data_IF_668246045740
#
_entry.id   IF_668246045740
#
_cell.length_a   1.000
_cell.length_b   1.000
_cell.length_c   1.000
_cell.angle_alpha   90.00
_cell.angle_beta   90.00
_cell.angle_gamma   90.00
#
_symmetry.space_group_name_H-M   'P 1'
#
loop_
_entity.id
_entity.type
_entity.pdbx_description
1 polymer ?
#
# COMPACT_ATOMS: atom_id res chain seq x y z
N UNK A 1 69.61 -58.10 64.66
CA UNK A 1 70.86 -58.21 66.17
C UNK A 1 69.35 -58.00 66.93
N UNK A 2 69.49 -58.70 68.23
CA UNK A 2 70.85 -59.45 69.14
C UNK A 2 70.39 -60.49 69.36
N UNK A 3 70.61 -61.70 69.52
CA UNK A 3 70.22 -63.13 70.32
C UNK A 3 70.55 -63.13 71.79
N UNK A 4 70.74 -62.93 72.95
CA UNK A 4 70.56 -63.34 74.32
C UNK A 4 70.51 -65.13 74.75
N UNK A 5 71.39 -65.70 74.73
CA UNK A 5 71.70 -67.17 75.28
C UNK A 5 72.79 -66.74 76.70
N UNK A 6 71.98 -67.93 77.53
CA UNK A 6 72.40 -67.63 78.66
C UNK A 6 72.17 -69.48 79.16
N UNK A 7 73.63 -70.22 79.30
CA UNK A 7 73.26 -71.68 79.20
C UNK A 7 74.23 -71.47 80.64
N UNK A 8 74.23 -72.99 81.85
CA UNK A 8 74.67 -73.42 82.79
C UNK A 8 73.21 -74.07 84.06
N UNK A 9 73.50 -74.74 84.65
CA UNK A 9 74.12 -76.23 84.78
C UNK A 9 73.48 -77.03 85.77
N UNK A 10 73.99 -78.07 85.33
CA UNK A 10 74.17 -79.51 86.46
C UNK A 10 74.48 -79.26 87.62
N UNK A 11 74.54 -80.11 88.90
CA UNK A 11 73.81 -81.20 89.29
C UNK A 11 73.96 -81.05 90.81
N UNK A 12 73.14 -81.54 91.58
CA UNK A 12 73.14 -82.48 92.60
C UNK A 12 72.38 -83.28 93.76
N UNK A 13 71.79 -83.79 93.63
CA UNK A 13 71.68 -84.42 94.98
C UNK A 13 69.84 -85.33 95.41
N UNK A 14 69.69 -86.35 95.14
CA UNK A 14 68.72 -87.30 95.40
C UNK A 14 68.38 -87.40 97.16
N UNK A 15 67.31 -87.09 97.59
CA UNK A 15 65.89 -87.73 98.74
C UNK A 15 65.15 -86.66 99.26
N UNK A 16 64.39 -87.21 98.51
CA UNK A 16 62.85 -87.05 99.37
C UNK A 16 61.43 -87.31 98.88
N UNK A 17 61.09 -88.82 98.45
CA UNK A 17 59.76 -88.84 98.10
C UNK A 17 58.68 -88.95 99.06
N UNK A 18 57.61 -88.39 98.40
CA UNK A 18 56.25 -88.67 98.74
C UNK A 18 55.64 -87.33 99.44
N UNK A 19 55.79 -85.87 98.75
CA UNK A 19 54.74 -85.30 99.25
C UNK A 19 54.65 -84.14 98.08
N UNK A 20 55.16 -84.51 96.50
CA UNK A 20 54.69 -83.52 95.47
C UNK A 20 53.30 -83.69 94.48
N UNK A 21 52.96 -84.89 95.14
CA UNK A 21 51.53 -84.72 94.32
C UNK A 21 50.84 -83.92 94.11
N UNK A 22 50.29 -83.52 95.46
CA UNK A 22 49.72 -81.92 95.83
C UNK A 22 49.93 -80.75 95.26
N UNK A 23 51.20 -80.11 95.14
CA UNK A 23 51.24 -79.28 95.12
C UNK A 23 51.93 -79.15 93.54
N UNK A 24 52.26 -79.58 92.84
CA UNK A 24 52.06 -80.21 91.23
C UNK A 24 50.67 -79.63 90.46
N UNK A 25 49.49 -80.36 91.67
CA UNK A 25 48.37 -80.55 91.20
C UNK A 25 48.01 -78.75 91.38
N UNK A 26 48.18 -77.97 92.13
CA UNK A 26 47.30 -76.71 93.12
C UNK A 26 48.75 -75.72 91.68
N UNK A 27 49.64 -76.10 91.49
CA UNK A 27 50.11 -75.24 90.60
C UNK A 27 49.44 -75.17 88.82
N UNK A 28 49.05 -76.59 88.68
CA UNK A 28 48.47 -77.28 87.32
C UNK A 28 46.89 -76.23 87.26
N UNK A 29 46.64 -76.57 88.24
CA UNK A 29 45.32 -76.13 88.86
C UNK A 29 45.42 -74.38 88.67
N UNK A 30 46.14 -73.73 89.32
CA UNK A 30 46.35 -72.16 89.27
C UNK A 30 46.84 -71.47 87.54
N UNK A 31 47.72 -72.43 87.38
CA UNK A 31 47.73 -72.50 85.46
C UNK A 31 46.29 -72.69 84.56
N UNK A 32 45.65 -74.06 85.27
CA UNK A 32 44.48 -74.17 84.12
C UNK A 32 43.47 -73.00 84.67
N UNK A 33 43.41 -72.27 85.82
CA UNK A 33 42.55 -71.45 85.65
C UNK A 33 42.90 -70.09 85.47
N UNK A 34 44.28 -70.13 85.35
CA UNK A 34 44.76 -68.87 85.20
C UNK A 34 44.65 -68.81 83.02
N UNK A 35 44.48 -69.70 82.80
CA UNK A 35 44.64 -69.83 80.92
C UNK A 35 43.40 -69.61 80.55
N UNK A 36 42.30 -70.60 81.14
CA UNK A 36 40.58 -70.46 80.84
C UNK A 36 40.67 -69.12 81.71
N UNK A 37 40.46 -68.06 82.28
CA UNK A 37 40.02 -66.70 82.61
C UNK A 37 41.04 -65.93 81.64
N UNK A 38 42.20 -65.98 81.08
CA UNK A 38 43.03 -65.89 80.00
C UNK A 38 42.23 -65.56 78.50
N UNK A 39 42.10 -66.93 78.54
CA UNK A 39 41.25 -67.11 77.31
C UNK A 39 39.48 -67.11 77.41
N UNK A 40 38.91 -66.92 78.64
CA UNK A 40 37.59 -66.08 78.67
C UNK A 40 37.51 -64.98 78.73
N UNK A 41 38.56 -63.83 79.47
CA UNK A 41 38.99 -62.41 78.97
C UNK A 41 39.45 -61.92 77.77
N UNK A 42 39.99 -62.92 76.55
CA UNK A 42 40.42 -62.54 75.39
C UNK A 42 39.27 -62.79 74.45
N UNK A 43 38.46 -63.74 74.90
CA UNK A 43 37.29 -64.24 73.92
C UNK A 43 36.17 -62.46 74.18
N UNK A 44 36.01 -62.76 75.62
CA UNK A 44 35.70 -61.19 75.70
C UNK A 44 35.48 -60.30 75.20
N UNK A 45 37.21 -59.83 75.13
CA UNK A 45 37.53 -58.10 74.89
C UNK A 45 37.39 -58.71 73.33
N UNK A 46 37.25 -60.32 72.47
CA UNK A 46 37.26 -60.37 71.14
C UNK A 46 36.18 -59.92 70.68
N UNK A 47 35.03 -60.17 71.31
CA UNK A 47 33.81 -60.36 71.13
C UNK A 47 33.21 -58.87 71.57
N UNK A 48 33.84 -58.34 72.23
CA UNK A 48 33.29 -56.25 72.32
C UNK A 48 33.96 -56.00 70.60
N UNK A 49 34.97 -56.25 70.92
CA UNK A 49 35.71 -55.42 69.93
C UNK A 49 34.72 -55.66 69.00
N UNK A 50 34.59 -57.07 68.30
CA UNK A 50 33.48 -57.40 67.22
C UNK A 50 32.66 -56.99 66.95
N UNK A 51 31.44 -56.67 68.09
CA UNK A 51 30.21 -55.95 68.60
C UNK A 51 30.71 -54.35 67.95
N UNK A 52 31.43 -54.29 68.81
CA UNK A 52 31.78 -52.29 68.18
C UNK A 52 31.91 -52.23 66.78
N UNK A 53 32.88 -53.02 65.86
CA UNK A 53 32.87 -52.42 65.03
C UNK A 53 31.69 -53.01 63.73
N UNK A 54 31.39 -54.10 64.46
CA UNK A 54 30.09 -54.62 63.51
C UNK A 54 28.95 -53.45 63.77
N UNK A 55 28.51 -52.79 64.77
CA UNK A 55 27.50 -51.86 65.34
C UNK A 55 28.23 -50.60 64.48
N UNK A 56 29.47 -50.34 64.31
CA UNK A 56 29.86 -49.03 63.40
C UNK A 56 29.71 -49.45 62.20
N UNK A 57 29.92 -50.30 61.68
CA UNK A 57 29.68 -51.09 60.14
C UNK A 57 28.25 -51.10 60.02
N UNK A 58 27.63 -51.10 60.73
CA UNK A 58 25.99 -51.40 60.51
C UNK A 58 24.92 -50.16 61.18
N UNK A 59 26.27 -49.03 61.37
CA UNK A 59 25.21 -47.48 61.55
C UNK A 59 26.12 -46.93 60.28
N UNK A 60 27.13 -47.23 59.46
CA UNK A 60 27.81 -46.27 58.58
C UNK A 60 26.64 -47.45 57.26
N UNK A 61 26.08 -48.41 56.82
CA UNK A 61 25.18 -48.53 56.34
C UNK A 61 24.19 -48.42 55.94
N UNK A 62 23.45 -48.17 57.58
CA UNK A 62 22.22 -47.31 57.24
C UNK A 62 22.17 -46.16 57.30
N UNK A 63 23.31 -45.38 57.48
CA UNK A 63 23.48 -44.11 56.97
C UNK A 63 23.54 -44.01 55.73
N UNK A 64 24.48 -44.58 55.39
CA UNK A 64 24.30 -44.60 53.76
C UNK A 64 23.59 -45.07 52.83
N UNK A 65 22.75 -46.21 52.95
CA UNK A 65 21.55 -46.51 52.86
C UNK A 65 20.39 -45.67 52.95
N UNK A 66 20.21 -44.65 53.89
CA UNK A 66 19.64 -43.52 54.13
C UNK A 66 19.84 -42.33 53.10
N UNK A 67 21.05 -41.82 53.01
CA UNK A 67 21.54 -40.91 52.40
C UNK A 67 21.15 -41.64 50.52
N UNK A 68 21.42 -42.54 50.28
CA UNK A 68 20.97 -43.06 49.18
C UNK A 68 19.52 -43.25 48.56
N UNK A 69 18.87 -43.52 49.71
CA UNK A 69 17.40 -43.35 49.61
C UNK A 69 16.41 -41.91 49.45
N UNK A 70 17.21 -41.20 50.32
CA UNK A 70 16.94 -39.75 50.12
C UNK A 70 17.31 -38.92 48.94
N UNK A 71 18.89 -39.46 48.76
CA UNK A 71 19.21 -38.96 47.31
C UNK A 71 18.69 -39.28 46.26
N UNK A 72 17.71 -40.65 46.15
CA UNK A 72 17.06 -41.16 45.11
C UNK A 72 15.62 -40.88 45.01
N UNK A 73 14.96 -39.89 46.19
CA UNK A 73 13.72 -39.41 46.16
C UNK A 73 13.83 -37.97 45.59
N UNK A 74 14.73 -37.06 46.13
CA UNK A 74 15.26 -36.07 45.63
C UNK A 74 15.31 -36.15 43.80
N UNK A 75 16.62 -37.32 43.17
CA UNK A 75 16.56 -36.83 42.33
C UNK A 75 14.93 -37.41 41.63
N UNK A 76 13.92 -38.45 41.87
CA UNK A 76 12.72 -38.65 41.58
C UNK A 76 11.92 -36.92 41.33
N UNK A 77 11.47 -36.35 42.58
CA UNK A 77 11.30 -35.28 42.54
C UNK A 77 11.57 -34.19 41.93
N UNK A 78 12.68 -34.33 41.11
CA UNK A 78 13.34 -33.39 40.65
C UNK A 78 13.35 -33.51 38.73
N UNK A 79 13.09 -34.83 38.27
CA UNK A 79 12.80 -35.66 37.19
C UNK A 79 10.79 -35.22 37.01
N UNK A 80 10.38 -35.50 38.27
CA UNK A 80 8.78 -35.09 37.76
C UNK A 80 8.38 -33.91 38.10
N UNK A 81 9.00 -32.97 38.30
CA UNK A 81 9.24 -31.31 38.48
C UNK A 81 9.79 -30.71 36.96
N UNK A 82 10.67 -31.36 36.53
CA UNK A 82 11.09 -31.17 35.34
C UNK A 82 10.14 -32.22 33.98
N UNK A 83 9.15 -32.76 33.93
CA UNK A 83 8.30 -33.37 33.41
C UNK A 83 7.45 -32.73 33.49
N UNK A 84 6.61 -32.57 34.36
CA UNK A 84 5.41 -31.44 34.65
C UNK A 84 6.01 -29.77 33.75
N UNK A 85 7.10 -29.46 34.06
CA UNK A 85 7.80 -28.11 33.55
C UNK A 85 7.15 -28.30 31.91
N UNK A 86 8.08 -29.91 31.57
CA UNK A 86 8.19 -29.72 30.16
C UNK A 86 6.56 -30.02 29.38
N UNK A 87 5.91 -30.57 30.43
CA UNK A 87 3.97 -30.84 30.31
C UNK A 87 3.27 -29.18 29.71
N UNK A 88 3.65 -28.34 30.50
CA UNK A 88 2.97 -27.08 30.63
C UNK A 88 3.84 -26.00 28.99
N UNK A 89 5.07 -26.68 29.07
CA UNK A 89 5.46 -25.87 27.56
C UNK A 89 5.12 -26.83 26.45
N UNK A 90 4.60 -27.81 26.46
CA UNK A 90 3.85 -28.82 25.37
C UNK A 90 2.79 -28.21 25.23
N UNK A 91 1.61 -27.68 26.14
CA UNK A 91 0.35 -27.07 26.16
C UNK A 91 0.77 -25.91 25.49
N UNK A 92 1.50 -25.46 26.12
CA UNK A 92 2.08 -23.70 25.72
C UNK A 92 1.60 -23.60 23.97
N UNK A 93 2.99 -24.79 23.29
CA UNK A 93 3.08 -25.19 22.12
C UNK A 93 1.93 -25.38 21.48
N UNK A 94 1.01 -25.84 21.79
CA UNK A 94 -0.43 -26.65 20.90
C UNK A 94 -1.02 -25.41 20.94
N UNK A 95 -1.23 -24.56 22.38
CA UNK A 95 -2.48 -23.41 22.16
C UNK A 95 -1.99 -22.81 20.96
N UNK A 96 -0.10 -22.03 20.90
CA UNK A 96 0.32 -21.40 19.83
C UNK A 96 -0.01 -21.70 18.16
N UNK A 97 -0.07 -22.87 18.52
CA UNK A 97 -0.08 -23.89 17.05
C UNK A 97 -1.36 -23.72 16.67
N UNK A 98 -2.19 -24.01 17.27
CA UNK A 98 -3.75 -23.70 17.20
C UNK A 98 -3.81 -22.30 17.01
N UNK A 99 -3.41 -20.84 17.47
CA UNK A 99 -3.20 -19.56 17.20
C UNK A 99 -2.93 -19.21 15.79
N UNK A 100 -1.67 -20.00 15.72
CA UNK A 100 -0.87 -19.44 14.15
C UNK A 100 -1.28 -19.94 12.94
N UNK A 101 -2.42 -21.38 13.28
CA UNK A 101 -3.30 -21.93 11.99
C UNK A 101 -4.61 -20.71 12.20
N UNK A 102 -5.08 -20.50 13.17
CA UNK A 102 -6.26 -19.66 13.16
C UNK A 102 -5.74 -18.46 11.95
N UNK A 103 -4.66 -17.64 12.54
CA UNK A 103 -3.73 -16.59 12.08
C UNK A 103 -3.71 -17.03 10.14
N UNK A 104 -3.53 -17.90 10.23
CA UNK A 104 -3.05 -18.68 8.88
C UNK A 104 -4.34 -19.16 7.75
N UNK A 105 -5.44 -19.16 8.61
CA UNK A 105 -6.85 -19.15 7.77
C UNK A 105 -7.51 -17.66 7.51
N UNK A 106 -7.23 -16.96 8.05
CA UNK A 106 -7.50 -15.40 8.00
C UNK A 106 -6.61 -14.67 7.17
N UNK A 107 -5.18 -14.99 6.97
CA UNK A 107 -4.61 -14.94 6.01
C UNK A 107 -5.11 -15.15 4.54
N UNK A 108 -5.18 -16.45 4.42
CA UNK A 108 -5.55 -16.97 3.17
C UNK A 108 -6.99 -17.02 2.82
N UNK A 109 -7.80 -16.07 3.98
CA UNK A 109 -9.40 -16.13 3.27
C UNK A 109 -8.91 -13.89 3.04
N UNK A 110 -7.78 -13.82 3.68
CA UNK A 110 -7.40 -12.15 2.86
C UNK A 110 -6.78 -11.93 1.26
N UNK A 111 -5.92 -13.43 1.16
CA UNK A 111 -5.88 -13.80 -0.20
C UNK A 111 -6.54 -14.27 -1.45
N UNK A 112 -7.75 -15.12 -0.99
CA UNK A 112 -8.88 -15.34 -2.04
C UNK A 112 -9.86 -14.13 -1.67
N UNK A 113 -9.92 -13.37 -0.99
CA UNK A 113 -10.71 -12.03 -1.29
C UNK A 113 -9.95 -10.86 -2.46
N UNK A 114 -8.62 -10.38 -2.04
CA UNK A 114 -7.55 -10.29 -3.16
C UNK A 114 -7.91 -10.12 -4.45
N UNK A 115 -7.46 -11.61 -4.59
CA UNK A 115 -7.87 -12.47 -5.92
C UNK A 115 -9.46 -12.26 -6.67
N UNK A 116 -10.73 -12.17 -5.83
CA UNK A 116 -11.90 -11.90 -6.21
C UNK A 116 -11.96 -10.20 -6.86
N UNK A 117 -10.88 -9.51 -5.69
CA UNK A 117 -11.16 -8.27 -5.96
C UNK A 117 -10.70 -7.74 -7.61
N UNK A 118 -9.58 -8.86 -7.52
CA UNK A 118 -8.32 -8.41 -8.71
C UNK A 118 -9.09 -8.85 -9.88
N UNK A 119 -10.09 -9.78 -9.62
CA UNK A 119 -10.76 -10.08 -10.69
C UNK A 119 -12.18 -9.53 -11.10
N UNK A 120 -12.47 -9.09 -10.03
CA UNK A 120 -13.80 -7.71 -10.55
C UNK A 120 -13.66 -6.56 -11.62
N UNK A 121 -12.51 -6.31 -11.05
CA UNK A 121 -11.58 -5.18 -11.56
C UNK A 121 -11.12 -5.18 -12.96
N UNK A 122 -10.16 -6.38 -13.26
CA UNK A 122 -10.18 -6.94 -14.46
C UNK A 122 -11.43 -6.83 -15.22
N UNK A 123 -12.58 -7.19 -14.63
CA UNK A 123 -13.48 -7.28 -16.16
C UNK A 123 -13.95 -5.81 -16.02
N UNK A 124 -14.28 -4.67 -15.04
CA UNK A 124 -15.12 -3.63 -15.08
C UNK A 124 -13.86 -2.84 -16.10
N UNK A 125 -12.78 -3.59 -16.10
CA UNK A 125 -11.17 -2.34 -16.90
C UNK A 125 -12.03 -3.19 -18.54
N UNK A 126 -12.23 -4.48 -18.78
CA UNK A 126 -12.86 -4.68 -20.03
C UNK A 126 -14.38 -4.05 -20.67
N UNK A 127 -15.07 -3.91 -19.66
CA UNK A 127 -16.30 -3.44 -19.60
C UNK A 127 -16.37 -1.52 -19.53
N UNK A 128 -15.34 -0.70 -19.09
CA UNK A 128 -14.85 0.45 -19.32
C UNK A 128 -14.39 0.68 -20.91
N UNK A 129 -13.50 -0.31 -21.35
CA UNK A 129 -13.07 -0.35 -22.43
C UNK A 129 -13.93 -0.33 -24.01
N UNK A 130 -15.08 -1.40 -23.47
CA UNK A 130 -15.76 -1.76 -24.37
C UNK A 130 -16.73 -0.38 -24.59
N UNK A 131 -17.18 0.07 -23.41
CA UNK A 131 -18.00 1.49 -23.82
C UNK A 131 -17.37 2.04 -24.37
N UNK A 132 -15.83 2.80 -24.17
CA UNK A 132 -15.13 3.94 -24.34
C UNK A 132 -15.24 3.42 -26.22
N UNK A 133 -14.96 2.17 -26.58
CA UNK A 133 -15.24 2.23 -27.85
C UNK A 133 -16.58 2.55 -28.56
N UNK A 134 -17.57 1.79 -27.81
CA UNK A 134 -18.84 2.48 -28.34
C UNK A 134 -19.18 3.62 -28.15
N UNK A 135 -18.48 4.65 -27.68
CA UNK A 135 -18.59 6.35 -27.44
C UNK A 135 -17.85 6.38 -28.33
N UNK A 136 -16.68 6.23 -28.89
CA UNK A 136 -15.75 6.93 -30.02
C UNK A 136 -17.03 6.70 -31.13
N UNK A 137 -17.02 5.34 -31.37
CA UNK A 137 -18.20 4.77 -32.37
C UNK A 137 -19.40 5.68 -32.55
N UNK A 138 -20.39 6.04 -31.42
CA UNK A 138 -21.02 7.25 -31.26
C UNK A 138 -20.54 8.64 -31.78
N UNK A 139 -19.45 9.11 -31.68
CA UNK A 139 -19.16 10.68 -31.67
C UNK A 139 -18.94 10.23 -33.21
N UNK A 140 -18.12 9.44 -33.91
CA UNK A 140 -17.78 9.71 -35.26
C UNK A 140 -19.23 9.61 -36.08
N UNK A 141 -20.13 8.64 -35.35
CA UNK A 141 -21.47 8.76 -36.54
C UNK A 141 -22.31 10.17 -36.21
N UNK A 142 -22.30 10.38 -34.89
CA UNK A 142 -23.04 12.64 -34.81
C UNK A 142 -21.71 12.83 -35.58
N UNK A 143 -21.23 12.96 -35.79
CA UNK A 143 -20.05 13.85 -36.44
C UNK A 143 -21.22 13.72 -37.94
N UNK A 144 -20.84 12.26 -38.84
CA UNK A 144 -21.14 12.49 -39.84
C UNK A 144 -23.06 12.50 -40.15
N UNK A 145 -23.20 12.66 -38.94
CA UNK A 145 -25.05 13.10 -39.51
C UNK A 145 -25.04 14.34 -39.34
N UNK A 146 -23.84 15.65 -38.24
CA UNK A 146 -24.09 16.88 -38.17
C UNK A 146 -24.03 17.27 -39.81
N UNK A 147 -22.60 16.45 -40.64
CA UNK A 147 -22.07 16.92 -41.61
C UNK A 147 -23.49 16.54 -42.67
N UNK A 148 -24.35 15.94 -42.63
CA UNK A 148 -25.60 15.16 -43.44
C UNK A 148 -26.78 16.58 -43.19
N UNK A 149 -26.98 16.68 -42.49
CA UNK A 149 -27.73 17.91 -41.65
C UNK A 149 -27.50 19.46 -42.18
N UNK A 150 -26.32 19.66 -42.17
CA UNK A 150 -25.61 20.77 -43.04
C UNK A 150 -26.23 20.67 -44.49
N UNK A 151 -25.55 19.44 -45.49
CA UNK A 151 -25.67 19.57 -46.96
C UNK A 151 -27.48 19.23 -47.26
N UNK A 152 -28.06 18.82 -46.15
CA UNK A 152 -29.36 18.66 -46.61
C UNK A 152 -29.88 19.94 -46.19
N UNK A 153 -29.35 20.95 -45.48
CA UNK A 153 -30.40 22.35 -44.99
C UNK A 153 -29.39 23.51 -46.31
N UNK A 154 -28.53 23.16 -47.11
CA UNK A 154 -27.83 23.60 -47.87
C UNK A 154 -28.75 23.68 -49.05
N UNK A 155 -28.79 22.04 -49.41
CA UNK A 155 -29.99 21.32 -50.42
C UNK A 155 -30.96 22.03 -50.32
N UNK A 156 -32.16 22.01 -49.39
CA UNK A 156 -33.26 22.83 -48.97
C UNK A 156 -33.41 24.06 -49.47
N UNK A 157 -32.41 25.11 -48.90
CA UNK A 157 -31.83 26.47 -49.57
C UNK A 157 -32.26 26.81 -50.82
N UNK A 158 -31.04 26.05 -51.67
CA UNK A 158 -30.66 25.94 -53.27
C UNK A 158 -32.37 25.35 -53.66
N UNK A 159 -33.40 24.85 -52.71
CA UNK A 159 -34.68 24.17 -53.88
C UNK A 159 -35.83 25.10 -53.51
N UNK A 160 -35.72 25.74 -52.27
CA UNK A 160 -36.41 26.83 -51.71
C UNK A 160 -36.48 28.16 -52.89
N UNK A 161 -34.57 28.61 -53.33
CA UNK A 161 -34.42 29.54 -53.99
C UNK A 161 -35.16 29.44 -55.54
N UNK A 162 -34.43 28.22 -56.17
CA UNK A 162 -35.07 27.17 -57.53
C UNK A 162 -36.66 27.48 -57.26
N UNK A 163 -37.09 27.11 -56.43
CA UNK A 163 -38.93 27.04 -56.67
C UNK A 163 -39.19 28.75 -56.55
N UNK A 164 -39.00 29.69 -56.20
CA UNK A 164 -38.98 30.49 -56.42
C UNK A 164 -38.76 31.45 -57.59
N UNK A 165 -38.01 30.71 -58.58
CA UNK A 165 -37.86 30.57 -59.73
C UNK A 165 -38.36 30.50 -61.15
N UNK A 166 -39.83 29.17 -60.49
CA UNK A 166 -41.22 28.87 -61.62
C UNK A 166 -40.94 27.71 -62.80
N UNK A 167 -39.46 27.16 -62.75
CA UNK A 167 -39.25 25.86 -63.64
C UNK A 167 -39.16 24.70 -62.71
N UNK A 168 -40.16 24.00 -62.62
CA UNK A 168 -40.12 22.38 -62.13
C UNK A 168 -40.98 22.85 -60.75
N UNK A 169 -41.99 23.73 -60.52
CA UNK A 169 -42.35 23.05 -59.19
C UNK A 169 -42.72 22.07 -58.66
N UNK A 170 -43.63 21.23 -59.22
CA UNK A 170 -44.59 20.22 -58.64
C UNK A 170 -43.23 19.27 -58.16
N UNK A 171 -42.08 19.11 -58.65
CA UNK A 171 -41.24 17.67 -59.04
C UNK A 171 -40.18 18.13 -57.54
N UNK A 172 -40.18 19.35 -57.47
CA UNK A 172 -39.16 20.04 -56.24
C UNK A 172 -40.25 20.40 -55.03
N UNK A 173 -40.91 20.86 -55.61
CA UNK A 173 -42.31 20.48 -54.04
C UNK A 173 -41.89 19.10 -53.36
N UNK A 174 -42.40 18.09 -54.18
CA UNK A 174 -42.29 16.38 -53.43
C UNK A 174 -40.49 16.35 -53.35
N UNK A 175 -39.44 17.11 -53.57
CA UNK A 175 -38.16 16.55 -53.38
C UNK A 175 -37.85 17.08 -51.81
N UNK A 176 -38.68 18.27 -51.63
CA UNK A 176 -38.24 19.23 -50.56
C UNK A 176 -39.24 18.65 -49.22
N UNK A 177 -40.77 18.32 -49.52
CA UNK A 177 -41.10 17.10 -48.45
C UNK A 177 -40.33 15.90 -48.19
N UNK A 178 -39.93 15.33 -48.57
CA UNK A 178 -38.67 14.36 -48.85
C UNK A 178 -37.86 14.69 -47.83
N UNK A 179 -37.25 15.85 -48.76
CA UNK A 179 -36.00 16.18 -47.56
C UNK A 179 -36.47 16.69 -45.77
N UNK A 180 -37.73 17.33 -46.31
CA UNK A 180 -37.98 17.81 -44.62
C UNK A 180 -38.57 16.45 -43.82
N UNK A 181 -39.19 15.74 -43.84
CA UNK A 181 -39.68 14.22 -43.62
C UNK A 181 -37.80 13.70 -42.87
N UNK A 182 -37.14 13.04 -43.59
CA UNK A 182 -35.99 12.87 -43.47
C UNK A 182 -34.93 13.60 -42.44
N UNK A 183 -35.17 14.74 -42.78
CA UNK A 183 -34.50 16.45 -41.15
C UNK A 183 -35.58 16.03 -40.26
N UNK A 184 -36.63 15.78 -39.79
CA UNK A 184 -37.57 15.88 -39.03
C UNK A 184 -37.13 14.17 -38.21
N UNK A 185 -36.93 12.99 -39.50
CA UNK A 185 -36.21 12.23 -38.68
C UNK A 185 -34.84 12.01 -37.71
N UNK A 186 -34.17 12.66 -38.44
CA UNK A 186 -32.46 12.96 -37.94
C UNK A 186 -32.63 13.65 -36.73
N UNK A 187 -33.45 15.08 -36.78
CA UNK A 187 -33.66 16.14 -35.61
C UNK A 187 -34.09 15.02 -34.51
N UNK A 188 -35.17 13.83 -34.35
CA UNK A 188 -35.43 12.68 -33.17
C UNK A 188 -34.48 12.07 -33.16
N UNK A 189 -33.19 11.98 -34.12
CA UNK A 189 -32.73 10.82 -33.68
C UNK A 189 -31.63 11.18 -32.78
N UNK A 190 -31.21 12.78 -33.06
CA UNK A 190 -30.25 13.38 -32.63
C UNK A 190 -30.55 13.71 -30.99
N UNK A 191 -32.14 14.20 -31.05
CA UNK A 191 -32.46 14.03 -29.44
C UNK A 191 -32.39 13.41 -28.66
N UNK A 192 -32.49 12.17 -29.30
CA UNK A 192 -32.44 10.86 -28.54
C UNK A 192 -30.68 10.37 -28.28
N UNK A 193 -30.03 11.00 -29.00
CA UNK A 193 -28.52 10.67 -28.83
C UNK A 193 -28.01 11.67 -27.55
N UNK A 194 -28.48 13.07 -27.65
CA UNK A 194 -28.54 14.07 -26.52
C UNK A 194 -28.68 13.40 -25.70
N UNK A 195 -29.98 13.35 -25.28
CA UNK A 195 -30.19 12.03 -23.73
C UNK A 195 -29.32 10.80 -23.07
N UNK A 196 -28.73 10.67 -24.43
CA UNK A 196 -28.05 9.33 -24.19
C UNK A 196 -26.82 9.83 -23.58
N UNK A 197 -26.23 11.13 -24.56
CA UNK A 197 -24.63 11.65 -23.62
C UNK A 197 -24.96 12.00 -22.57
N UNK A 198 -25.95 13.46 -22.27
CA UNK A 198 -25.71 13.47 -20.98
C UNK A 198 -26.16 12.53 -19.69
N UNK A 199 -26.79 11.24 -20.49
CA UNK A 199 -27.11 10.29 -19.58
C UNK A 199 -25.18 9.96 -19.21
N UNK A 200 -24.46 9.58 -19.92
CA UNK A 200 -23.27 8.64 -20.12
C UNK A 200 -22.56 9.89 -19.52
N UNK A 201 -22.56 11.02 -19.77
CA UNK A 201 -21.78 12.40 -18.90
C UNK A 201 -21.91 12.31 -17.37
N UNK A 202 -23.04 12.58 -16.84
CA UNK A 202 -23.67 12.41 -15.61
C UNK A 202 -23.23 10.91 -14.54
N UNK A 203 -23.05 9.91 -15.40
CA UNK A 203 -22.35 8.11 -15.32
C UNK A 203 -20.75 8.19 -14.61
N UNK A 204 -20.73 9.25 -15.83
CA UNK A 204 -18.69 9.61 -15.47
C UNK A 204 -18.88 10.57 -14.49
N UNK A 205 -19.15 11.59 -14.28
CA UNK A 205 -19.26 12.61 -13.13
C UNK A 205 -19.55 12.10 -12.25
N UNK A 206 -20.62 11.02 -11.90
CA UNK A 206 -20.94 10.23 -10.46
C UNK A 206 -19.65 9.83 -10.48
N UNK A 207 -19.25 8.43 -10.98
CA UNK A 207 -18.16 7.54 -11.22
C UNK A 207 -16.49 8.36 -10.76
N UNK A 208 -16.59 9.56 -11.58
CA UNK A 208 -15.49 10.04 -11.11
C UNK A 208 -15.22 11.13 -10.07
N UNK A 209 -16.29 11.23 -8.83
CA UNK A 209 -16.95 11.78 -7.98
C UNK A 209 -16.34 10.80 -6.69
N UNK A 210 -17.18 9.93 -6.99
CA UNK A 210 -16.56 8.74 -6.18
C UNK A 210 -15.32 8.04 -6.10
N UNK A 211 -14.71 7.98 -7.20
CA UNK A 211 -12.79 7.93 -7.18
C UNK A 211 -12.27 9.12 -6.84
N UNK A 212 -12.70 9.95 -6.87
CA UNK A 212 -12.25 11.70 -6.27
C UNK A 212 -11.93 11.49 -4.81
N UNK A 213 -13.08 10.96 -4.51
CA UNK A 213 -13.21 11.35 -2.94
C UNK A 213 -12.76 9.94 -1.98
N UNK A 214 -12.61 8.87 -2.73
CA UNK A 214 -11.80 7.68 -2.15
C UNK A 214 -10.80 7.97 -2.31
N UNK A 215 -10.26 8.29 -3.49
CA UNK A 215 -8.45 8.49 -3.61
C UNK A 215 -8.01 9.49 -2.71
N UNK A 216 -8.77 10.66 -2.76
CA UNK A 216 -8.53 11.81 -2.61
C UNK A 216 -9.10 12.80 -1.64
N UNK A 217 -9.90 12.15 -0.95
CA UNK A 217 -10.88 12.90 0.09
C UNK A 217 -11.56 13.81 -0.50
N UNK A 218 -12.42 14.60 0.72
CA UNK A 218 -13.16 15.65 0.22
C UNK A 218 -12.67 17.35 0.00
N UNK A 219 -13.14 17.73 -1.03
CA UNK A 219 -12.52 18.98 -1.61
C UNK A 219 -12.65 20.19 -0.95
N UNK A 220 -12.46 21.74 -1.20
CA UNK A 220 -11.37 21.64 -2.44
C UNK A 220 -10.07 20.98 -1.95
N UNK A 221 -9.73 20.44 -3.26
CA UNK A 221 -8.32 20.32 -2.90
C UNK A 221 -7.43 21.30 -3.57
N UNK A 222 -6.08 20.94 -3.20
CA UNK A 222 -4.95 22.18 -3.33
C UNK A 222 -3.55 21.38 -3.96
N UNK A 223 -2.65 22.34 -5.16
CA UNK A 223 -2.12 22.04 -5.38
C UNK A 223 -1.17 22.92 -5.40
N UNK A 224 0.23 22.43 -4.66
CA UNK A 224 1.26 23.41 -4.88
C UNK A 224 2.18 23.36 -6.42
N UNK A 225 2.63 24.20 -6.73
CA UNK A 225 3.42 24.38 -8.13
C UNK A 225 4.82 24.52 -7.65
N UNK A 226 5.73 24.11 -7.65
CA UNK A 226 7.05 24.17 -7.50
C UNK A 226 7.87 24.68 -8.57
N UNK A 227 8.27 25.88 -9.08
CA UNK A 227 9.05 25.81 -10.41
C UNK A 227 10.69 26.41 -9.99
N UNK A 228 10.78 26.60 -11.70
CA UNK A 228 12.23 26.96 -11.10
C UNK A 228 12.36 27.56 -12.48
N UNK A 229 13.17 28.97 -12.49
CA UNK A 229 13.38 30.08 -13.58
C UNK A 229 15.09 29.65 -13.98
N UNK A 230 14.73 29.18 -15.21
CA UNK A 230 15.99 28.81 -16.20
C UNK A 230 17.02 30.03 -17.11
N UNK A 231 17.71 30.67 -16.21
CA UNK A 231 17.97 31.89 -16.53
C UNK A 231 19.57 31.67 -16.99
N UNK A 232 19.64 31.18 -17.81
CA UNK A 232 21.73 30.77 -17.84
C UNK A 232 22.13 30.06 -16.96
N UNK A 233 23.05 30.18 -15.68
CA UNK A 233 23.31 29.15 -14.50
C UNK A 233 22.68 29.30 -13.33
N UNK A 234 21.61 30.35 -13.31
CA UNK A 234 20.89 30.58 -11.88
C UNK A 234 19.87 29.77 -12.22
N UNK A 235 19.52 29.14 -10.92
CA UNK A 235 17.74 28.57 -10.87
C UNK A 235 17.07 28.79 -9.68
N UNK A 236 16.51 29.92 -9.48
CA UNK A 236 15.93 30.51 -8.65
C UNK A 236 14.60 30.03 -8.98
N UNK A 237 14.03 29.39 -7.47
CA UNK A 237 12.69 28.72 -7.24
C UNK A 237 11.54 29.74 -7.21
N UNK A 238 10.43 29.26 -6.99
CA UNK A 238 9.47 30.26 -6.55
C UNK A 238 8.32 28.78 -6.45
N UNK A 239 7.26 29.38 -5.91
CA UNK A 239 6.08 28.51 -5.72
C UNK A 239 4.55 29.25 -5.80
N UNK A 240 3.64 28.86 -6.24
CA UNK A 240 2.36 29.55 -6.30
C UNK A 240 1.50 28.04 -5.71
N UNK A 241 -0.16 28.58 -5.09
CA UNK A 241 -0.87 27.48 -5.06
C UNK A 241 -2.08 27.53 -5.54
N UNK A 242 -2.52 26.26 -6.58
CA UNK A 242 -4.16 26.40 -6.75
C UNK A 242 -4.98 25.64 -6.13
N UNK A 243 -6.15 26.26 -6.06
CA UNK A 243 -7.35 25.97 -5.10
C UNK A 243 -7.89 25.17 -6.50
N UNK A 244 -8.65 23.35 -6.52
CA UNK A 244 -9.28 23.20 -7.72
C UNK A 244 -10.85 23.59 -7.29
N UNK A 245 -11.45 23.87 -8.55
CA UNK A 245 -13.09 23.53 -8.35
C UNK A 245 -13.89 22.55 -6.92
N UNK A 246 -15.25 22.45 -6.41
CA UNK A 246 -15.38 21.54 -5.60
C UNK A 246 -15.50 20.22 -6.49
N UNK A 247 -15.38 19.11 -5.28
CA UNK A 247 -16.01 17.70 -5.86
C UNK A 247 -17.57 17.59 -6.43
N UNK A 248 -18.24 18.61 -6.78
CA UNK A 248 -19.76 18.40 -6.66
C UNK A 248 -20.28 19.06 -7.72
N UNK A 249 -19.23 19.95 -8.68
CA UNK A 249 -19.25 20.90 -9.79
C UNK A 249 -18.11 20.64 -10.58
N UNK A 250 -17.06 19.96 -10.35
CA UNK A 250 -16.54 19.50 -11.83
C UNK A 250 -15.64 18.18 -11.67
N UNK A 251 -16.07 16.74 -10.88
CA UNK A 251 -15.55 15.41 -10.41
C UNK A 251 -14.37 15.01 -11.19
N UNK A 252 -15.35 15.32 -12.83
CA UNK A 252 -14.02 14.18 -13.80
C UNK A 252 -13.20 15.37 -13.75
N UNK A 253 -12.98 16.99 -13.95
CA UNK A 253 -11.44 17.46 -14.80
C UNK A 253 -11.18 17.58 -13.59
N UNK A 254 -11.34 17.92 -11.97
CA UNK A 254 -10.50 17.57 -10.95
C UNK A 254 -10.02 16.43 -10.72
N UNK A 255 -10.47 15.27 -10.75
CA UNK A 255 -9.97 14.04 -10.94
C UNK A 255 -8.97 13.70 -12.11
N UNK A 256 -8.93 13.86 -13.07
CA UNK A 256 -8.30 13.65 -14.14
C UNK A 256 -7.17 14.88 -13.97
N UNK A 257 -7.23 15.99 -13.44
CA UNK A 257 -6.04 16.78 -13.28
C UNK A 257 -4.86 16.56 -11.84
N UNK A 258 -5.40 15.81 -10.85
CA UNK A 258 -5.24 14.89 -9.53
C UNK A 258 -4.64 13.75 -10.14
N UNK A 259 -5.05 12.83 -11.06
CA UNK A 259 -3.85 11.40 -11.17
C UNK A 259 -2.96 12.15 -12.43
N UNK A 260 -3.37 13.41 -13.34
CA UNK A 260 -1.79 13.92 -13.58
C UNK A 260 -0.80 14.60 -12.38
N UNK A 261 -0.84 15.04 -11.74
CA UNK A 261 -0.63 16.01 -11.23
C UNK A 261 0.20 14.04 -9.61
N UNK A 262 -0.37 13.23 -9.31
CA UNK A 262 0.24 12.73 -8.45
C UNK A 262 0.91 11.24 -9.58
N UNK A 263 0.83 11.80 -10.52
CA UNK A 263 1.87 10.63 -11.87
C UNK A 263 2.93 10.96 -12.09
N UNK A 264 3.29 12.41 -11.43
CA UNK A 264 4.13 13.54 -11.75
C UNK A 264 4.07 13.79 -13.12
N UNK A 265 2.77 14.01 -13.84
CA UNK A 265 2.97 14.32 -15.18
C UNK A 265 3.66 15.52 -15.50
N UNK A 266 3.08 16.96 -14.69
CA UNK A 266 3.62 18.12 -15.00
C UNK A 266 5.62 18.28 -14.44
N UNK A 267 6.05 17.16 -13.98
CA UNK A 267 7.45 17.28 -13.27
C UNK A 267 8.32 17.45 -15.13
N UNK A 268 8.84 18.62 -14.92
CA UNK A 268 10.02 19.27 -15.91
C UNK A 268 9.20 19.98 -17.20
N UNK A 269 7.59 20.06 -16.59
CA UNK A 269 7.12 20.79 -18.07
C UNK A 269 7.18 22.43 -17.74
N UNK A 270 6.89 23.07 -19.55
CA UNK A 270 7.01 24.55 -18.87
C UNK A 270 5.94 25.38 -19.35
N UNK A 271 6.45 26.77 -18.46
CA UNK A 271 5.53 27.57 -19.19
C UNK A 271 5.84 28.15 -20.88
N UNK A 272 5.05 27.36 -22.17
CA UNK A 272 5.65 27.62 -23.32
C UNK A 272 5.03 28.53 -23.97
N UNK A 273 3.86 29.16 -23.76
CA UNK A 273 3.12 30.21 -24.43
C UNK A 273 2.64 31.01 -23.64
N UNK A 274 3.07 31.90 -23.97
CA UNK A 274 1.92 33.52 -23.01
C UNK A 274 1.33 33.85 -24.05
N UNK A 275 0.20 34.15 -24.23
CA UNK A 275 -0.64 35.12 -24.97
C UNK A 275 -1.19 36.20 -24.63
N UNK A 276 -2.02 37.19 -25.05
CA UNK A 276 -2.70 38.09 -24.55
C UNK A 276 -3.64 38.16 -23.53
N UNK A 277 -4.68 36.67 -23.35
CA UNK A 277 -5.12 36.38 -22.08
C UNK A 277 -5.30 35.36 -21.21
N UNK A 278 -4.04 34.22 -22.02
CA UNK A 278 -3.66 33.47 -21.28
C UNK A 278 -2.01 32.81 -21.18
N UNK A 279 -1.38 32.20 -19.84
CA UNK A 279 -0.35 31.65 -20.24
C UNK A 279 -0.45 29.39 -20.23
N UNK A 280 0.46 29.51 -21.15
CA UNK A 280 -0.01 27.42 -21.37
C UNK A 280 1.13 27.52 -21.06
N UNK A 281 0.81 26.07 -20.54
CA UNK A 281 1.73 24.97 -19.92
C UNK A 281 1.59 23.42 -20.14
N UNK A 282 2.77 22.58 -20.04
CA UNK A 282 2.65 22.01 -21.49
C UNK A 282 4.19 20.81 -21.33
N UNK A 283 4.47 19.92 -21.96
CA UNK A 283 5.78 19.62 -22.48
C UNK A 283 5.99 20.36 -23.47
N UNK A 284 6.30 21.13 -23.89
CA UNK A 284 7.27 21.88 -24.94
C UNK A 284 8.23 20.97 -25.73
N UNK A 285 9.07 19.94 -24.93
CA UNK A 285 10.32 19.70 -25.55
C UNK A 285 9.75 18.68 -26.60
N UNK A 286 8.45 17.90 -26.35
CA UNK A 286 8.51 16.49 -26.87
C UNK A 286 9.42 15.36 -26.56
N UNK A 287 9.64 15.15 -25.36
CA UNK A 287 10.51 14.48 -25.14
C UNK A 287 9.88 13.32 -25.41
N UNK A 288 10.88 12.51 -26.31
CA UNK A 288 9.81 10.97 -26.80
C UNK A 288 10.19 9.86 -25.55
N UNK A 289 11.44 10.10 -24.90
CA UNK A 289 11.32 9.66 -23.60
C UNK A 289 10.61 9.43 -22.36
N UNK A 290 10.06 10.82 -21.94
CA UNK A 290 9.21 11.21 -20.99
C UNK A 290 8.21 10.71 -21.76
N UNK A 291 7.41 11.27 -22.74
CA UNK A 291 6.22 10.61 -23.10
C UNK A 291 5.88 9.15 -23.42
N UNK A 292 7.05 8.51 -23.64
CA UNK A 292 7.01 7.43 -23.06
C UNK A 292 6.59 6.17 -22.13
N UNK A 293 7.67 7.40 -21.00
CA UNK A 293 7.63 7.06 -19.47
C UNK A 293 6.37 7.13 -18.80
N UNK A 294 5.66 8.40 -19.32
CA UNK A 294 4.12 9.00 -19.42
C UNK A 294 3.16 8.32 -20.20
N UNK A 295 3.04 7.57 -20.86
CA UNK A 295 2.32 6.87 -21.79
C UNK A 295 2.68 5.30 -21.07
N UNK A 296 3.43 4.63 -20.43
CA UNK A 296 3.88 3.59 -20.21
C UNK A 296 2.56 3.30 -18.90
N UNK A 297 3.32 4.80 -17.42
CA UNK A 297 2.43 4.56 -16.46
C UNK A 297 0.84 5.07 -16.69
N UNK A 298 0.12 5.63 -17.69
CA UNK A 298 -0.57 5.71 -18.15
C UNK A 298 -1.51 4.41 -18.54
N UNK A 299 -0.75 4.09 -19.11
CA UNK A 299 -1.06 2.42 -19.70
C UNK A 299 -1.19 1.51 -18.78
N UNK A 300 -0.37 1.54 -17.75
CA UNK A 300 -0.33 0.59 -16.45
C UNK A 300 -1.82 0.98 -15.77
N UNK A 301 -2.47 2.28 -15.71
CA UNK A 301 -3.34 3.00 -15.45
C UNK A 301 -4.19 2.75 -15.63
N UNK A 302 -4.70 2.16 -16.91
CA UNK A 302 -5.46 2.21 -18.27
C UNK A 302 -6.32 3.63 -18.22
N UNK A 303 -5.06 4.46 -18.33
CA UNK A 303 -6.29 5.93 -18.24
C UNK A 303 -5.47 6.83 -19.10
N UNK A 304 -6.02 7.44 -20.29
CA UNK A 304 -5.80 8.39 -21.16
C UNK A 304 -5.41 9.68 -20.04
N UNK A 305 -4.54 10.40 -20.38
CA UNK A 305 -4.06 12.10 -19.52
C UNK A 305 -5.26 13.15 -20.50
N UNK A 306 -6.36 12.33 -20.94
CA UNK A 306 -7.49 13.42 -21.21
C UNK A 306 -8.54 13.32 -20.67
N UNK A 307 -9.33 14.83 -20.48
CA UNK A 307 -10.96 14.47 -19.94
C UNK A 307 -11.73 13.58 -21.47
N UNK A 308 -12.49 12.53 -20.75
CA UNK A 308 -13.68 12.09 -21.91
C UNK A 308 -14.93 13.11 -22.37
N UNK A 309 -14.98 14.24 -21.77
CA UNK A 309 -15.70 15.34 -22.42
C UNK A 309 -15.43 16.96 -21.21
N UNK A 310 -15.89 17.68 -22.07
CA UNK A 310 -15.58 19.20 -21.94
C UNK A 310 -16.92 19.86 -20.55
N UNK A 311 -16.27 19.38 -19.29
CA UNK A 311 -16.87 19.38 -18.04
C UNK A 311 -17.19 21.43 -17.82
N UNK A 312 -17.58 21.53 -18.04
CA UNK A 312 -18.18 23.40 -18.15
C UNK A 312 -19.16 23.98 -16.65
N UNK A 313 -18.87 23.93 -15.65
CA UNK A 313 -19.66 25.07 -15.28
C UNK A 313 -19.92 26.48 -15.08
N UNK A 314 -20.89 27.01 -15.08
CA UNK A 314 -21.11 28.43 -15.17
C UNK A 314 -21.25 29.22 -13.89
N UNK A 315 -21.04 28.61 -12.75
CA UNK A 315 -20.67 28.70 -11.68
C UNK A 315 -19.13 29.01 -11.19
N UNK A 316 -18.84 28.31 -11.87
CA UNK A 316 -16.62 28.33 -12.34
C UNK A 316 -16.61 28.85 -13.29
N UNK A 317 -16.65 29.97 -13.45
CA UNK A 317 -16.12 31.20 -14.53
C UNK A 317 -14.67 31.28 -15.06
N UNK A 318 -14.21 31.55 -16.30
CA UNK A 318 -12.90 31.69 -16.22
C UNK A 318 -12.35 33.27 -16.04
N UNK A 319 -12.33 33.37 -14.84
CA UNK A 319 -11.72 34.66 -13.98
C UNK A 319 -10.23 34.82 -14.17
N UNK A 320 -9.94 36.02 -14.39
CA UNK A 320 -8.28 36.14 -13.89
C UNK A 320 -7.66 35.00 -12.95
N UNK A 321 -6.65 34.37 -13.23
CA UNK A 321 -6.13 33.75 -12.33
C UNK A 321 -6.46 32.24 -11.91
N UNK A 322 -7.70 31.74 -13.11
CA UNK A 322 -8.46 30.67 -12.98
C UNK A 322 -7.58 29.64 -13.93
N UNK A 323 -7.77 28.50 -13.82
CA UNK A 323 -7.13 27.45 -14.44
C UNK A 323 -8.04 26.56 -15.59
N UNK A 324 -7.68 26.83 -16.42
CA UNK A 324 -8.39 25.67 -17.60
C UNK A 324 -7.93 24.96 -18.80
N UNK A 325 -8.66 23.51 -19.26
CA UNK A 325 -8.16 22.97 -20.23
C UNK A 325 -8.52 23.49 -21.68
N UNK A 326 -7.75 23.71 -22.75
CA UNK A 326 -7.99 24.36 -24.06
C UNK A 326 -9.12 23.74 -24.82
N UNK A 327 -9.76 24.31 -25.73
CA UNK A 327 -10.82 23.36 -26.76
C UNK A 327 -10.11 22.78 -27.91
N UNK A 328 -10.42 21.30 -27.98
CA UNK A 328 -9.23 20.58 -28.72
C UNK A 328 -8.08 19.95 -28.19
N UNK A 329 -7.69 20.06 -26.66
CA UNK A 329 -6.67 19.60 -26.30
C UNK A 329 -7.30 19.33 -24.90
N UNK A 330 -8.08 18.29 -24.33
CA UNK A 330 -8.46 18.12 -22.95
C UNK A 330 -7.33 17.65 -22.30
N UNK A 331 -6.33 18.40 -22.06
CA UNK A 331 -5.07 17.53 -21.06
C UNK A 331 -4.40 16.57 -21.95
N UNK A 332 -3.13 16.33 -21.56
CA UNK A 332 -2.23 16.91 -20.15
C UNK A 332 -2.24 18.96 -20.14
N UNK A 333 -1.79 19.42 -21.03
CA UNK A 333 -1.86 20.71 -21.21
C UNK A 333 -2.52 21.57 -20.42
N UNK A 334 -2.67 22.69 -19.77
CA UNK A 334 -3.46 23.81 -19.35
C UNK A 334 -3.07 25.16 -19.50
N UNK A 335 -3.78 25.68 -19.35
CA UNK A 335 -3.69 27.49 -18.99
C UNK A 335 -4.15 27.94 -17.98
N UNK A 336 -3.45 29.25 -17.38
CA UNK A 336 -3.67 30.21 -16.72
C UNK A 336 -4.51 31.04 -17.11
N UNK A 337 -5.32 31.92 -17.14
CA UNK A 337 -6.15 32.98 -17.38
C UNK A 337 -5.27 34.40 -16.53
N UNK A 338 -5.09 35.25 -17.50
CA UNK A 338 -4.37 36.67 -17.12
C UNK A 338 -5.18 37.72 -17.20
N UNK A 339 -6.90 37.50 -17.39
CA UNK A 339 -7.83 38.34 -17.45
C UNK A 339 -8.96 37.49 -17.14
N UNK A 340 -10.07 38.10 -17.27
CA UNK A 340 -11.73 37.50 -17.33
C UNK A 340 -11.63 37.38 -18.61
N UNK A 341 -11.74 35.61 -18.88
CA UNK A 341 -11.99 34.87 -20.38
C UNK A 341 -13.14 34.26 -20.13
N UNK A 342 -14.40 34.65 -19.16
CA UNK A 342 -15.49 33.72 -18.99
C UNK A 342 -16.20 34.28 -20.78
N UNK A 343 -16.12 34.79 -21.51
CA UNK A 343 -17.63 34.88 -22.66
C UNK A 343 -16.09 34.43 -23.94
N UNK A 344 -15.08 34.43 -23.35
CA UNK A 344 -13.95 33.66 -24.60
C UNK A 344 -13.90 32.12 -24.50
N UNK A 345 -13.75 31.87 -23.49
CA UNK A 345 -13.79 30.05 -23.16
C UNK A 345 -15.04 29.54 -22.24
N UNK A 346 -15.85 30.37 -21.60
CA UNK A 346 -17.56 29.82 -21.43
C UNK A 346 -18.04 29.55 -22.68
N UNK A 347 -19.57 29.04 -22.20
CA UNK A 347 -19.84 28.77 -22.92
C UNK A 347 -20.72 29.68 -23.83
N UNK A 348 -21.45 29.76 -25.25
CA UNK A 348 -21.55 30.83 -25.62
C UNK A 348 -23.36 30.46 -25.49
N UNK A 349 -24.03 31.78 -25.08
CA UNK A 349 -25.08 31.04 -25.22
C UNK A 349 -26.05 31.44 -26.35
N UNK A 350 -25.28 32.07 -27.42
CA UNK A 350 -26.12 31.95 -29.06
C UNK A 350 -25.80 30.40 -28.93
N UNK A 351 -27.29 29.95 -30.07
CA UNK A 351 -27.30 28.69 -30.87
C UNK A 351 -27.22 28.91 -32.03
N UNK A 352 -26.26 28.31 -32.61
CA UNK A 352 -26.47 27.85 -34.36
C UNK A 352 -28.12 27.89 -34.77
N UNK A 353 -28.16 27.97 -35.96
CA UNK A 353 -29.41 27.74 -36.70
C UNK A 353 -29.93 26.60 -36.54
N UNK A 354 -29.39 25.48 -36.18
CA UNK A 354 -30.22 24.09 -35.42
C UNK A 354 -30.60 24.26 -34.10
N UNK A 355 -30.24 25.04 -33.13
CA UNK A 355 -30.08 25.38 -32.35
C UNK A 355 -29.46 24.73 -30.99
N UNK A 356 -28.30 24.24 -31.51
CA UNK A 356 -27.10 24.03 -30.70
C UNK A 356 -26.62 24.98 -30.36
N UNK A 357 -25.64 24.57 -29.37
CA UNK A 357 -24.97 25.96 -28.55
C UNK A 357 -23.34 26.06 -29.75
N UNK A 358 -23.43 26.98 -30.13
CA UNK A 358 -21.84 27.50 -30.87
C UNK A 358 -20.61 26.85 -30.97
N UNK A 359 -20.56 27.06 -29.39
CA UNK A 359 -19.34 26.77 -28.59
C UNK A 359 -19.84 26.26 -27.03
N UNK A 360 -19.66 24.60 -27.21
CA UNK A 360 -19.16 24.15 -25.41
C UNK A 360 -18.20 24.60 -24.87
N UNK A 361 -18.50 25.25 -23.44
CA UNK A 361 -17.77 26.14 -22.72
C UNK A 361 -16.39 24.93 -22.17
N UNK A 362 -15.13 25.75 -22.32
CA UNK A 362 -14.10 24.70 -21.75
C UNK A 362 -13.97 24.55 -20.10
N UNK A 363 -13.11 23.45 -19.78
CA UNK A 363 -13.56 23.58 -18.03
C UNK A 363 -12.22 24.32 -17.50
N UNK A 364 -12.83 25.18 -16.62
CA UNK A 364 -12.17 26.02 -15.68
C UNK A 364 -12.51 25.21 -14.79
N UNK A 365 -11.10 24.61 -13.66
CA UNK A 365 -11.15 23.47 -12.54
C UNK A 365 -9.93 24.03 -11.58
N UNK A 366 -9.52 25.17 -11.76
CA UNK A 366 -9.00 25.35 -10.39
C UNK A 366 -8.62 27.20 -10.43
N UNK A 367 -7.80 27.92 -9.12
CA UNK A 367 -7.69 29.08 -9.31
C UNK A 367 -6.48 28.98 -8.44
N UNK A 368 -5.48 30.25 -8.72
CA UNK A 368 -4.12 30.62 -7.77
C UNK A 368 -4.66 31.19 -6.84
N UNK A 369 -4.13 30.84 -5.40
CA UNK A 369 -4.60 31.03 -4.21
C UNK A 369 -3.79 32.15 -3.51
N UNK A 370 -2.36 31.31 -3.99
CA UNK A 370 -1.60 32.00 -3.74
C UNK A 370 0.08 32.36 -4.39
N UNK A 371 0.60 33.04 -4.56
CA UNK A 371 1.81 33.52 -5.31
C UNK A 371 1.07 33.92 -7.07
N UNK A 372 -0.14 34.68 -6.93
CA UNK A 372 -0.51 35.56 -8.18
C UNK A 372 0.90 36.44 -8.69
N UNK A 373 1.92 37.04 -8.11
CA UNK A 373 3.04 37.83 -8.11
C UNK A 373 3.72 36.97 -8.79
N UNK A 374 4.23 35.34 -8.68
CA UNK A 374 5.01 34.73 -9.64
C UNK A 374 4.37 34.53 -10.56
N UNK A 375 3.10 34.02 -10.84
CA UNK A 375 2.29 33.86 -11.96
C UNK A 375 2.52 34.86 -13.10
N UNK A 376 2.21 36.07 -12.63
CA UNK A 376 2.87 38.04 -13.20
C UNK A 376 3.82 37.62 -13.83
N UNK A 377 4.94 37.50 -12.33
CA UNK A 377 6.28 37.27 -13.23
C UNK A 377 7.02 35.96 -14.51
N UNK A 378 6.33 34.50 -14.25
CA UNK A 378 6.39 34.24 -15.12
C UNK A 378 5.55 34.94 -16.30
N UNK A 379 4.51 35.31 -16.37
CA UNK A 379 4.00 36.11 -17.88
C UNK A 379 4.91 37.18 -18.15
N UNK A 380 5.12 38.12 -17.59
CA UNK A 380 6.27 38.90 -18.07
C UNK A 380 7.70 38.52 -18.59
N UNK A 381 8.24 37.04 -18.10
CA UNK A 381 9.58 36.33 -18.82
C UNK A 381 8.82 35.66 -19.55
N UNK A 382 7.52 35.33 -19.93
CA UNK A 382 7.51 34.53 -21.39
C UNK A 382 7.15 35.60 -22.91
N UNK A 383 7.94 35.52 -23.23
CA UNK A 383 7.55 36.57 -24.67
C UNK A 383 6.49 36.30 -24.91
N UNK A 384 5.44 37.32 -25.40
CA UNK A 384 4.20 37.44 -26.36
C UNK A 384 4.45 36.73 -27.46
N UNK A 385 4.20 35.43 -27.63
CA UNK A 385 4.90 34.92 -28.85
C UNK A 385 4.08 33.61 -29.20
N UNK A 386 3.15 33.67 -30.07
CA UNK A 386 2.80 31.97 -30.76
C UNK A 386 3.65 31.38 -30.96
N UNK A 387 4.87 31.56 -31.45
CA UNK A 387 6.01 30.52 -30.79
C UNK A 387 6.41 30.21 -29.87
N UNK A 388 6.57 29.16 -29.05
CA UNK A 388 7.17 28.74 -28.40
C UNK A 388 8.67 29.18 -27.66
N UNK A 389 8.93 29.82 -26.34
CA UNK A 389 9.78 30.30 -26.44
C UNK A 389 10.93 29.00 -25.41
N UNK A 390 12.36 28.97 -25.58
CA UNK A 390 13.16 27.99 -24.59
C UNK A 390 12.66 28.29 -23.28
N UNK A 391 12.86 27.02 -22.88
CA UNK A 391 12.21 27.01 -21.45
C UNK A 391 12.22 28.05 -20.66
N UNK A 392 11.81 29.20 -20.01
CA UNK A 392 12.64 29.82 -19.41
C UNK A 392 11.80 29.80 -17.75
N UNK A 393 10.95 29.00 -17.80
CA UNK A 393 10.44 28.41 -16.44
C UNK A 393 9.45 26.82 -16.78
N UNK A 394 10.19 26.31 -15.56
CA UNK A 394 9.59 24.87 -15.77
C UNK A 394 9.29 24.65 -14.09
N UNK A 395 8.50 23.77 -14.47
CA UNK A 395 7.04 22.71 -12.73
C UNK A 395 8.45 21.84 -12.38
N UNK A 396 9.34 22.27 -11.47
CA UNK A 396 9.88 21.39 -10.55
C UNK A 396 9.08 20.60 -10.09
N UNK A 397 8.56 20.26 -9.20
CA UNK A 397 7.24 19.57 -8.95
C UNK A 397 5.86 20.15 -8.66
N UNK A 398 4.74 19.09 -8.72
CA UNK A 398 3.70 19.66 -8.40
C UNK A 398 2.87 18.59 -7.31
N UNK A 399 2.47 19.30 -6.08
CA UNK A 399 2.32 18.24 -5.28
C UNK A 399 0.71 18.43 -4.60
N UNK A 400 -0.28 17.60 -3.98
CA UNK A 400 -1.28 17.86 -3.64
C UNK A 400 -0.99 17.94 -2.21
N UNK A 401 -1.66 18.81 -1.34
CA UNK A 401 -1.55 19.27 0.32
C UNK A 401 -2.41 18.71 0.99
N UNK A 402 -3.51 18.66 0.07
CA UNK A 402 -4.55 17.76 1.53
C UNK A 402 -4.59 16.10 2.02
N UNK A 403 -3.31 15.82 1.23
CA UNK A 403 -3.22 14.53 1.67
C UNK A 403 -2.86 13.65 2.84
N UNK A 404 -2.05 14.55 3.96
CA UNK A 404 -1.23 14.39 4.74
C UNK A 404 -1.85 14.43 6.00
N UNK A 405 -3.04 14.49 6.46
CA UNK A 405 -3.74 14.17 7.77
C UNK A 405 -4.94 13.51 7.56
N UNK A 406 -4.86 12.48 6.71
CA UNK A 406 -6.20 11.12 6.56
C UNK A 406 -5.42 10.12 6.81
#
# INVERSE_FOLDING_TARGET
>A
GQPFDLTFSDEEDLSRKSLCGTSLLLYVTILAVGAFLGFFSSSHMLETKYSVAFDSVSYDFRQSFQDLQQNYVNALSKIEKQLDEAKKLGTICEDDNHFMRKKLKAVTKIEQNYDNISATYSQTLKDKNEVTKKLQVAIKDLKANEDHILRLNQNCERTENSLQSGNKRQELETQLVAQKKELKILNMKDSMWGNNLDSMRRAISLSSQRSLNERYGQGPHQVLFDIVYVQGNSKDKASFTVELAPNDMMPHTVLTFLDMVSSGLYEGCSFFISVQHVIMIGDKNNNPQKEKIIQKKFKELSYSPSLMYQEHNPAYPHEEMTLGFSKGNLGPSFYINKVDNTKLHGRHKDLDKFGFPLQEGEPCFGKVVKGADIVRKIDSLTPVSHRPVKNLVEIERATILNLQEQ
#
